data_IF_566144116178
#
_entry.id   IF_566144116178
#
_cell.length_a   1.000
_cell.length_b   1.000
_cell.length_c   1.000
_cell.angle_alpha   90.00
_cell.angle_beta   90.00
_cell.angle_gamma   90.00
#
_symmetry.space_group_name_H-M   'P 1'
#
loop_
_entity.id
_entity.type
_entity.pdbx_description
1 polymer ?
#
# COMPACT_ATOMS: atom_id res chain seq x y z
N UNK A 1 34.47 -16.22 -9.14
CA UNK A 1 33.68 -17.27 -8.65
C UNK A 1 33.32 -17.88 -9.53
N UNK A 2 32.70 -18.84 -8.86
CA UNK A 2 31.75 -19.86 -9.18
C UNK A 2 30.09 -19.38 -9.60
N UNK A 3 29.36 -19.82 -10.44
CA UNK A 3 27.86 -19.57 -10.82
C UNK A 3 27.40 -20.24 -9.49
N UNK A 4 27.38 -20.57 -8.73
CA UNK A 4 26.85 -20.85 -7.41
C UNK A 4 27.51 -19.65 -6.35
N UNK A 5 28.73 -18.84 -6.14
CA UNK A 5 29.03 -18.12 -5.79
C UNK A 5 28.31 -16.62 -6.03
N UNK A 6 28.02 -16.72 -7.98
CA UNK A 6 27.64 -15.55 -8.18
C UNK A 6 25.91 -15.27 -8.36
N UNK A 7 24.97 -16.48 -7.73
CA UNK A 7 23.91 -16.55 -7.79
C UNK A 7 23.57 -16.33 -6.23
N UNK A 8 23.90 -16.77 -5.26
CA UNK A 8 24.37 -16.73 -3.89
C UNK A 8 24.44 -14.81 -3.26
N UNK A 9 25.30 -14.37 -4.35
CA UNK A 9 25.32 -13.21 -4.35
C UNK A 9 23.94 -11.96 -4.93
N UNK A 10 23.72 -12.47 -5.79
CA UNK A 10 22.43 -12.06 -6.67
C UNK A 10 21.14 -11.62 -5.65
N UNK A 11 21.07 -13.19 -5.10
CA UNK A 11 19.77 -13.56 -4.53
C UNK A 11 20.40 -12.79 -2.49
N UNK A 12 20.93 -12.43 -2.46
CA UNK A 12 21.46 -11.73 -0.80
C UNK A 12 21.29 -9.54 -1.46
N UNK A 13 21.59 -10.00 -2.74
CA UNK A 13 21.17 -8.21 -2.50
C UNK A 13 20.35 -7.71 -3.95
N UNK A 14 19.49 -8.76 -4.51
CA UNK A 14 18.21 -8.49 -5.06
C UNK A 14 17.41 -7.93 -3.61
N UNK A 15 17.56 -8.78 -2.45
CA UNK A 15 16.81 -8.97 -1.38
C UNK A 15 16.96 -7.10 -0.45
N UNK A 16 17.82 -6.60 -0.65
CA UNK A 16 18.09 -5.31 -0.28
C UNK A 16 18.21 -4.18 -0.87
N UNK A 17 17.27 -4.41 -2.56
CA UNK A 17 16.61 -3.19 -2.90
C UNK A 17 17.72 -2.63 -4.04
N UNK A 18 19.02 -3.58 -3.66
CA UNK A 18 19.67 -2.32 -5.09
C UNK A 18 19.39 -2.87 -6.49
N UNK A 19 19.37 -1.10 -7.53
CA UNK A 19 19.24 -1.41 -9.03
C UNK A 19 19.91 -2.96 -9.58
N UNK A 20 18.89 -3.76 -10.09
CA UNK A 20 19.78 -4.89 -10.82
C UNK A 20 20.61 -4.65 -11.48
N UNK A 21 20.50 -3.56 -12.60
CA UNK A 21 21.74 -3.12 -13.77
C UNK A 21 23.39 -2.77 -12.99
N UNK A 22 23.13 -2.32 -11.64
CA UNK A 22 24.26 -1.61 -11.03
C UNK A 22 25.50 -3.05 -10.20
N UNK A 23 23.98 -3.83 -10.08
CA UNK A 23 24.62 -5.42 -9.25
C UNK A 23 25.23 -6.16 -10.61
N UNK A 24 24.86 -5.83 -11.66
CA UNK A 24 25.28 -6.86 -12.99
C UNK A 24 26.54 -6.23 -13.55
N UNK A 25 26.86 -5.11 -13.57
CA UNK A 25 27.97 -4.48 -13.66
C UNK A 25 29.08 -4.67 -12.63
N UNK A 26 28.90 -4.26 -11.36
CA UNK A 26 29.94 -4.64 -10.34
C UNK A 26 30.01 -6.16 -10.46
N UNK A 27 29.09 -7.45 -10.72
CA UNK A 27 29.83 -8.25 -11.48
C UNK A 27 30.72 -8.99 -12.24
N UNK A 28 30.38 -8.12 -13.11
CA UNK A 28 31.22 -7.92 -14.63
C UNK A 28 32.94 -7.46 -14.25
N UNK A 29 32.46 -6.45 -13.73
CA UNK A 29 34.14 -5.71 -13.65
C UNK A 29 34.93 -7.11 -12.19
N UNK A 30 34.43 -7.55 -11.51
CA UNK A 30 34.81 -8.19 -10.83
C UNK A 30 35.18 -9.68 -11.31
N UNK A 31 34.04 -10.36 -12.21
CA UNK A 31 34.80 -11.73 -12.98
C UNK A 31 35.28 -11.30 -14.33
N UNK A 32 35.24 -10.46 -15.02
CA UNK A 32 35.79 -10.38 -16.05
C UNK A 32 34.59 -11.04 -17.49
N UNK A 33 33.97 -10.89 -16.91
CA UNK A 33 32.29 -11.86 -18.03
C UNK A 33 31.40 -10.89 -18.86
N UNK A 34 30.90 -11.18 -19.70
CA UNK A 34 30.58 -10.13 -20.53
C UNK A 34 29.27 -9.64 -20.20
N UNK A 35 28.35 -8.60 -20.19
CA UNK A 35 27.08 -8.43 -19.75
C UNK A 35 26.42 -9.56 -20.34
N UNK A 36 26.18 -9.61 -21.07
CA UNK A 36 24.78 -11.06 -21.64
C UNK A 36 24.68 -11.83 -20.89
N UNK A 37 26.03 -12.17 -20.98
CA UNK A 37 26.17 -13.98 -20.22
C UNK A 37 26.24 -13.85 -18.11
N UNK A 38 25.77 -12.24 -17.59
CA UNK A 38 25.29 -12.34 -16.29
C UNK A 38 24.13 -11.87 -16.40
N UNK A 39 23.47 -10.67 -17.00
CA UNK A 39 22.38 -10.30 -17.51
C UNK A 39 21.55 -11.89 -17.47
N UNK A 40 21.46 -13.11 -18.30
CA UNK A 40 20.85 -13.91 -18.85
C UNK A 40 20.96 -15.05 -17.49
N UNK A 41 22.37 -14.89 -16.24
CA UNK A 41 22.03 -15.44 -15.30
C UNK A 41 21.64 -14.90 -14.11
N UNK A 42 20.92 -14.00 -14.08
CA UNK A 42 20.32 -12.70 -13.51
C UNK A 42 18.86 -12.96 -13.68
N UNK A 43 18.45 -12.79 -14.61
CA UNK A 43 16.91 -13.67 -15.38
C UNK A 43 16.98 -14.86 -14.96
N UNK A 44 17.39 -15.73 -15.23
CA UNK A 44 17.24 -17.48 -14.58
C UNK A 44 17.17 -17.24 -13.29
N UNK A 45 17.95 -16.84 -12.41
CA UNK A 45 18.02 -16.44 -10.92
C UNK A 45 16.68 -15.83 -10.30
N UNK A 46 16.25 -14.42 -11.01
CA UNK A 46 14.82 -14.05 -11.51
C UNK A 46 13.66 -15.27 -11.81
N UNK A 47 13.74 -15.24 -12.63
CA UNK A 47 12.74 -16.78 -12.60
C UNK A 47 12.89 -17.37 -11.69
N UNK A 48 13.80 -18.54 -11.17
CA UNK A 48 13.85 -19.25 -10.26
C UNK A 48 13.43 -19.30 -8.57
N UNK A 49 14.15 -17.89 -8.54
CA UNK A 49 13.72 -17.26 -7.26
C UNK A 49 12.86 -16.04 -7.18
N UNK A 50 12.39 -15.89 -8.57
CA UNK A 50 11.24 -15.08 -8.07
C UNK A 50 9.67 -15.02 -6.87
N UNK A 51 9.42 -16.64 -6.80
CA UNK A 51 8.80 -17.07 -5.45
C UNK A 51 9.56 -16.27 -4.26
N UNK A 52 10.90 -16.73 -4.01
CA UNK A 52 11.36 -16.50 -2.75
C UNK A 52 11.58 -14.91 -2.60
N UNK A 53 12.10 -14.38 -3.29
CA UNK A 53 11.96 -12.71 -3.34
C UNK A 53 10.47 -12.34 -3.07
N UNK A 54 9.41 -12.56 -4.03
CA UNK A 54 7.86 -12.38 -3.41
C UNK A 54 8.09 -12.72 -1.74
N UNK A 55 8.46 -13.56 -1.64
CA UNK A 55 8.24 -14.00 0.06
C UNK A 55 8.75 -13.20 1.04
N UNK A 56 10.61 -12.17 0.86
CA UNK A 56 10.82 -11.85 1.53
C UNK A 56 10.27 -10.57 1.44
N UNK A 57 9.60 -9.95 0.10
CA UNK A 57 9.01 -8.83 -0.03
C UNK A 57 7.83 -8.39 0.40
N UNK A 58 6.87 -9.53 1.04
CA UNK A 58 5.86 -9.83 1.67
C UNK A 58 5.21 -9.14 2.79
N UNK A 59 6.08 -9.21 3.78
CA UNK A 59 5.81 -8.80 5.35
C UNK A 59 5.31 -7.09 5.07
N UNK A 60 6.46 -6.70 4.39
CA UNK A 60 6.56 -5.24 4.52
C UNK A 60 5.11 -4.58 3.62
N UNK A 61 4.99 -4.91 3.25
CA UNK A 61 4.52 -5.00 1.90
C UNK A 61 2.30 -5.04 2.66
N UNK A 62 2.60 -6.42 3.17
CA UNK A 62 1.31 -6.93 4.21
C UNK A 62 1.44 -5.87 5.70
N UNK A 63 2.26 -5.19 6.00
CA UNK A 63 2.19 -3.84 7.09
C UNK A 63 1.96 -2.87 6.30
N UNK A 64 2.38 -2.24 5.40
CA UNK A 64 2.01 -1.23 4.77
C UNK A 64 0.18 -0.88 4.16
N UNK A 65 -0.65 -2.34 3.66
CA UNK A 65 -1.52 -2.60 3.34
C UNK A 65 -2.82 -2.79 4.71
N UNK A 66 -2.24 -3.03 6.01
CA UNK A 66 -2.64 -3.62 6.97
C UNK A 66 -3.06 -2.14 7.45
N UNK A 67 -1.89 -1.41 8.00
CA UNK A 67 -1.95 0.30 8.31
C UNK A 67 -3.09 0.76 7.33
N UNK A 68 -2.79 0.72 6.08
CA UNK A 68 -3.85 1.67 5.19
C UNK A 68 -5.14 1.36 5.28
N UNK A 69 -5.35 -0.05 5.76
CA UNK A 69 -6.79 -0.60 5.69
C UNK A 69 -7.48 -0.31 7.24
N UNK A 70 -6.78 -0.13 8.19
CA UNK A 70 -6.86 0.21 9.72
C UNK A 70 -7.54 1.55 9.44
N UNK A 71 -6.36 2.73 8.68
CA UNK A 71 -6.44 4.09 8.63
C UNK A 71 -7.46 4.25 8.00
N UNK A 72 -7.92 3.56 6.51
CA UNK A 72 -8.90 3.72 6.14
C UNK A 72 -10.19 3.21 6.79
N UNK A 73 -10.69 2.51 7.46
CA UNK A 73 -11.27 2.11 8.47
C UNK A 73 -11.65 3.67 9.75
N UNK A 74 -10.42 3.70 10.50
CA UNK A 74 -10.70 5.05 11.02
C UNK A 74 -11.27 5.96 10.59
N UNK A 75 -10.67 6.72 9.47
CA UNK A 75 -11.38 7.69 8.41
C UNK A 75 -12.83 7.66 8.36
N UNK A 76 -13.18 6.70 7.97
CA UNK A 76 -14.98 5.99 7.44
C UNK A 76 -15.48 6.25 8.73
N UNK A 77 -14.84 6.00 9.94
CA UNK A 77 -15.96 5.80 11.46
C UNK A 77 -15.84 7.61 11.44
N UNK A 78 -15.05 7.85 11.38
CA UNK A 78 -14.89 9.39 12.48
C UNK A 78 -15.53 10.57 11.75
N UNK A 79 -15.58 10.13 10.27
CA UNK A 79 -16.08 11.09 9.28
C UNK A 79 -17.96 10.87 9.69
N UNK A 80 -18.39 9.52 9.53
CA UNK A 80 -19.36 8.58 10.12
C UNK A 80 -20.13 9.75 11.47
N UNK A 81 -18.92 9.19 12.51
CA UNK A 81 -19.41 9.98 13.59
C UNK A 81 -19.81 11.77 13.70
N UNK A 82 -18.82 12.37 12.64
CA UNK A 82 -19.12 13.83 12.85
C UNK A 82 -20.73 13.96 11.93
N UNK A 83 -20.58 13.27 10.44
CA UNK A 83 -22.23 13.34 10.27
C UNK A 83 -23.11 13.30 11.51
N UNK A 84 -23.38 12.51 12.26
CA UNK A 84 -24.48 11.85 13.45
C UNK A 84 -23.90 13.50 14.28
N UNK A 85 -23.33 13.80 14.87
CA UNK A 85 -22.78 15.22 15.33
C UNK A 85 -23.88 16.08 14.97
N UNK A 86 -23.67 16.26 13.58
CA UNK A 86 -24.49 17.34 12.75
C UNK A 86 -25.97 17.05 13.18
N UNK A 87 -26.36 15.66 12.62
CA UNK A 87 -27.49 15.71 12.63
C UNK A 87 -28.32 15.57 13.71
N UNK A 88 -27.44 14.91 15.41
CA UNK A 88 -28.45 15.51 16.53
C UNK A 88 -28.62 17.21 16.93
N UNK A 89 -27.22 17.73 16.51
CA UNK A 89 -27.26 19.03 16.87
C UNK A 89 -28.82 19.66 15.91
N UNK A 90 -28.86 19.57 14.82
CA UNK A 90 -29.86 19.63 14.12
C UNK A 90 -31.06 19.42 14.55
N UNK A 91 -31.41 18.43 14.83
CA UNK A 91 -32.21 17.41 16.13
C UNK A 91 -33.31 18.10 17.13
N UNK A 92 -31.96 18.57 17.62
CA UNK A 92 -31.75 19.22 18.98
C UNK A 92 -32.26 20.88 19.19
N UNK A 93 -31.77 21.27 17.78
CA UNK A 93 -31.73 23.17 17.42
C UNK A 93 -33.26 23.01 17.13
N UNK A 94 -34.66 22.55 17.40
CA UNK A 94 -35.51 22.49 17.46
C UNK A 94 -36.15 24.42 18.41
N UNK A 95 -35.37 24.82 18.98
CA UNK A 95 -35.53 25.86 19.81
C UNK A 95 -34.42 27.46 19.56
N UNK A 96 -33.57 27.30 19.18
CA UNK A 96 -32.55 27.98 18.21
C UNK A 96 -32.75 28.74 17.62
N UNK A 97 -32.64 29.93 17.42
CA UNK A 97 -32.92 30.58 15.98
C UNK A 97 -31.49 30.70 14.97
N UNK A 98 -30.95 29.40 14.41
CA UNK A 98 -30.26 28.98 13.89
C UNK A 98 -30.89 29.86 12.07
N UNK A 99 -30.41 30.83 11.55
CA UNK A 99 -30.63 31.38 10.45
C UNK A 99 -30.20 30.65 9.26
N UNK A 100 -31.35 30.60 7.82
CA UNK A 100 -31.16 30.36 7.13
C UNK A 100 -29.30 29.69 6.49
N UNK A 101 -29.06 31.45 6.71
CA UNK A 101 -27.43 30.84 6.34
C UNK A 101 -26.66 30.45 7.01
N UNK A 102 -26.48 30.40 8.45
CA UNK A 102 -25.90 29.43 9.03
C UNK A 102 -26.06 27.77 8.92
N UNK A 103 -27.31 27.44 8.43
CA UNK A 103 -27.48 26.26 8.33
C UNK A 103 -26.80 25.90 7.07
N UNK A 104 -27.00 26.68 5.81
CA UNK A 104 -26.30 26.31 4.64
C UNK A 104 -25.05 26.32 4.55
N UNK A 105 -24.08 27.15 5.31
CA UNK A 105 -22.62 27.46 5.20
C UNK A 105 -22.31 25.75 6.23
N UNK A 106 -23.02 25.40 7.54
CA UNK A 106 -22.96 24.11 8.25
C UNK A 106 -22.83 23.25 7.39
N UNK A 107 -23.96 23.07 6.86
CA UNK A 107 -24.57 21.96 5.95
C UNK A 107 -23.30 21.87 4.90
N UNK A 108 -23.31 22.77 3.90
CA UNK A 108 -22.23 22.82 3.14
C UNK A 108 -21.20 22.46 2.95
N UNK A 109 -20.09 22.97 4.09
CA UNK A 109 -18.73 22.97 4.94
C UNK A 109 -19.04 21.24 5.62
N UNK A 110 -19.63 20.69 6.33
CA UNK A 110 -19.47 19.80 6.64
C UNK A 110 -19.98 18.16 5.60
N UNK A 111 -20.72 18.75 4.73
CA UNK A 111 -20.80 17.65 3.64
C UNK A 111 -19.62 17.53 3.07
N UNK A 112 -19.14 18.30 2.44
CA UNK A 112 -17.77 18.23 1.66
C UNK A 112 -16.83 17.58 2.16
N UNK A 113 -16.39 17.72 3.82
CA UNK A 113 -15.54 16.99 4.50
C UNK A 113 -16.11 15.60 4.74
N UNK A 114 -17.11 15.30 5.25
CA UNK A 114 -18.04 14.09 5.19
C UNK A 114 -17.83 13.53 3.96
N UNK A 115 -18.29 13.60 3.21
CA UNK A 115 -18.45 13.25 1.97
C UNK A 115 -16.63 12.72 1.24
N UNK A 116 -15.77 13.59 1.51
CA UNK A 116 -14.82 13.51 1.11
C UNK A 116 -13.75 12.52 2.02
N UNK A 117 -14.18 12.60 3.33
CA UNK A 117 -13.76 11.76 4.12
C UNK A 117 -13.86 10.45 3.87
N UNK A 118 -15.23 10.11 3.95
CA UNK A 118 -15.83 8.68 3.57
C UNK A 118 -15.21 8.05 2.18
N UNK A 119 -14.90 8.74 0.83
CA UNK A 119 -14.95 8.15 -0.28
C UNK A 119 -13.62 8.20 -0.08
N UNK A 120 -12.20 8.87 0.59
CA UNK A 120 -10.98 8.68 0.74
C UNK A 120 -10.90 7.11 1.62
N UNK A 121 -11.55 6.65 2.79
CA UNK A 121 -11.32 5.99 3.28
C UNK A 121 -11.56 4.82 3.26
N UNK A 122 -12.82 5.15 2.53
CA UNK A 122 -13.31 3.60 1.25
C UNK A 122 -12.45 3.16 0.18
N UNK A 123 -12.06 4.46 -0.43
CA UNK A 123 -10.98 4.54 -1.56
C UNK A 123 -9.53 3.69 -1.18
N UNK A 124 -9.51 4.20 0.63
CA UNK A 124 -8.01 3.44 1.24
C UNK A 124 -8.35 2.15 1.53
N UNK A 125 -9.68 2.05 1.57
CA UNK A 125 -9.96 -0.01 2.10
C UNK A 125 -10.00 -0.58 0.91
N UNK A 126 -10.98 -0.04 -0.35
CA UNK A 126 -10.55 -0.92 -1.38
C UNK A 126 -9.62 -0.91 -2.13
N UNK A 127 -9.09 0.50 -2.11
CA UNK A 127 -7.50 -0.04 -3.03
C UNK A 127 -6.83 -1.41 -2.10
N UNK A 128 -6.69 -1.43 -0.59
CA UNK A 128 -5.96 -2.42 -0.23
C UNK A 128 -6.74 -3.66 0.07
N UNK A 129 -7.74 -3.67 -0.46
CA UNK A 129 -8.57 -4.89 -0.63
C UNK A 129 -7.83 -5.73 -2.40
N UNK A 130 -7.96 -4.61 -3.25
CA UNK A 130 -7.83 -4.57 -4.65
C UNK A 130 -6.24 -5.28 -5.31
N UNK A 131 -5.63 -4.19 -4.75
CA UNK A 131 -3.74 -4.56 -4.73
C UNK A 131 -3.33 -5.74 -3.99
N UNK A 132 -3.88 -6.24 -2.81
CA UNK A 132 -3.71 -7.33 -1.62
C UNK A 132 -4.29 -8.77 -2.17
N UNK A 133 -5.66 -8.92 -3.24
CA UNK A 133 -6.01 -10.02 -3.30
C UNK A 133 -5.68 -11.07 -3.12
N UNK A 134 -4.46 -11.57 -3.10
CA UNK A 134 -3.26 -12.47 -3.39
C UNK A 134 -2.83 -12.95 -1.31
N UNK A 135 -3.12 -11.92 -0.77
CA UNK A 135 -2.10 -11.68 0.46
C UNK A 135 -3.31 -12.03 1.37
N UNK A 136 -4.52 -11.51 0.87
CA UNK A 136 -5.77 -11.47 1.74
C UNK A 136 -6.51 -12.68 1.02
N UNK A 137 -6.28 -13.33 0.33
CA UNK A 137 -7.10 -14.76 0.22
C UNK A 137 -5.78 -16.10 1.10
N UNK A 138 -4.59 -15.53 1.09
CA UNK A 138 -3.58 -16.31 2.22
C UNK A 138 -4.12 -15.93 3.85
N UNK A 139 -4.53 -14.82 3.86
CA UNK A 139 -4.92 -14.63 4.92
C UNK A 139 -6.18 -15.28 5.80
N UNK A 140 -7.36 -15.15 4.95
CA UNK A 140 -8.64 -15.29 5.05
C UNK A 140 -8.83 -17.06 4.60
N UNK A 141 -8.32 -17.82 4.28
CA UNK A 141 -8.37 -19.46 3.76
C UNK A 141 -9.54 -19.50 3.28
N UNK A 142 -9.81 -18.37 1.81
CA UNK A 142 -10.28 -19.53 1.12
C UNK A 142 -9.81 -19.97 -0.19
#
# INVERSE_FOLDING_TARGET
MDDAEITAYFIKHLSESDNPDDLVMEICEKTGRKWDDIESLLERVRAEHEHEITRRQSPLLVLIALVTFVAGIWVSIDSAYLLVLVLQEYSGAAGSPITLLDSFQILFSTAYYTFAGLALGLGMVLGSLFGMKKVWAAILKF
#
